data_IF_982827749145
#
_entry.id   IF_982827749145
#
_cell.length_a   1.000
_cell.length_b   1.000
_cell.length_c   1.000
_cell.angle_alpha   90.00
_cell.angle_beta   90.00
_cell.angle_gamma   90.00
#
_symmetry.space_group_name_H-M   'P 1'
#
loop_
_entity.id
_entity.type
_entity.pdbx_description
1 polymer ?
#
# COMPACT_ATOMS: atom_id res chain seq x y z
N UNK A 1 1.01 15.88 4.76
CA UNK A 1 1.67 16.76 3.36
C UNK A 1 2.82 16.27 2.82
N UNK A 2 4.22 16.71 2.98
CA UNK A 2 4.90 15.86 2.89
C UNK A 2 5.20 14.54 2.16
N UNK A 3 4.79 14.27 2.93
CA UNK A 3 4.91 12.91 2.48
C UNK A 3 4.23 12.31 1.57
N UNK A 4 2.82 13.22 1.37
CA UNK A 4 2.12 13.07 0.02
C UNK A 4 2.79 13.03 -1.47
N UNK A 5 3.67 13.83 -1.20
CA UNK A 5 4.25 14.47 -2.50
C UNK A 5 5.78 13.42 -2.82
N UNK A 6 6.25 12.70 -1.73
CA UNK A 6 7.53 11.67 -1.96
C UNK A 6 6.63 10.39 -2.07
N UNK A 7 5.51 10.13 -1.89
CA UNK A 7 4.35 9.33 -2.26
C UNK A 7 4.59 9.17 -3.91
N UNK A 8 3.84 10.22 -4.19
CA UNK A 8 3.27 10.55 -4.97
C UNK A 8 4.55 10.73 -6.38
N UNK A 9 5.83 10.95 -6.41
CA UNK A 9 6.93 11.08 -6.90
C UNK A 9 7.69 9.65 -7.26
N UNK A 10 7.63 8.92 -6.32
CA UNK A 10 7.69 7.26 -6.41
C UNK A 10 6.71 6.38 -6.68
N UNK A 11 5.08 6.63 -6.86
CA UNK A 11 4.32 6.13 -7.54
C UNK A 11 4.42 6.55 -8.84
N UNK A 12 4.65 8.17 -9.57
CA UNK A 12 5.03 7.58 -10.63
C UNK A 12 6.39 7.26 -11.55
N UNK A 13 7.19 6.68 -10.59
CA UNK A 13 8.27 6.02 -11.17
C UNK A 13 7.76 4.56 -11.42
N UNK A 14 7.18 4.13 -10.96
CA UNK A 14 6.62 2.69 -10.36
C UNK A 14 5.46 2.30 -11.63
N UNK A 15 4.32 3.67 -11.84
CA UNK A 15 3.26 3.32 -13.03
C UNK A 15 3.80 3.94 -14.39
N UNK A 16 3.70 2.94 -15.41
CA UNK A 16 3.75 3.44 -16.91
C UNK A 16 2.92 4.33 -17.14
N UNK A 17 1.53 4.69 -16.91
CA UNK A 17 0.95 5.88 -17.00
C UNK A 17 0.10 6.76 -15.23
N UNK A 18 0.74 6.86 -15.03
CA UNK A 18 0.73 7.49 -13.67
C UNK A 18 -0.84 8.24 -13.79
N UNK A 19 -1.37 8.17 -12.76
CA UNK A 19 -2.98 9.83 -12.62
C UNK A 19 -2.43 10.63 -12.11
N UNK A 20 -3.42 11.70 -12.75
CA UNK A 20 -2.94 12.96 -11.85
C UNK A 20 -3.24 13.14 -9.96
N UNK A 21 -2.33 14.14 -9.96
CA UNK A 21 -1.78 14.17 -8.57
C UNK A 21 -3.42 14.21 -7.67
N UNK A 22 -4.54 15.13 -8.22
CA UNK A 22 -5.99 15.11 -7.75
C UNK A 22 -6.48 13.32 -7.54
N UNK A 23 -6.62 13.19 -8.75
CA UNK A 23 -6.72 11.23 -8.95
C UNK A 23 -6.36 10.48 -7.69
N UNK A 24 -4.90 11.09 -7.48
CA UNK A 24 -4.10 9.86 -6.80
C UNK A 24 -4.08 10.04 -5.39
N UNK A 25 -4.26 11.58 -5.19
CA UNK A 25 -4.31 12.12 -3.52
C UNK A 25 -5.94 11.16 -2.88
N UNK A 26 -6.60 10.97 -3.43
CA UNK A 26 -8.14 10.64 -3.56
C UNK A 26 -8.09 9.35 -2.06
N UNK A 27 -6.94 8.83 -2.97
CA UNK A 27 -6.66 7.38 -2.56
C UNK A 27 -5.11 7.16 -1.35
N UNK A 28 -4.48 7.67 -2.27
CA UNK A 28 -3.41 7.51 -1.48
C UNK A 28 -2.56 7.97 0.21
N UNK A 29 -4.01 8.90 1.19
CA UNK A 29 -3.64 9.03 2.13
C UNK A 29 -4.23 8.20 3.00
N UNK A 30 -5.08 7.17 2.33
CA UNK A 30 -5.40 5.68 2.93
C UNK A 30 -4.43 4.96 3.18
N UNK A 31 -4.13 4.87 1.51
CA UNK A 31 -2.82 3.55 1.53
C UNK A 31 -1.52 4.49 2.67
N UNK A 32 -1.42 5.83 2.70
CA UNK A 32 -0.10 6.03 4.00
C UNK A 32 -0.55 6.10 5.32
N UNK A 33 -2.20 5.63 5.65
CA UNK A 33 -2.60 5.72 6.80
C UNK A 33 -1.94 3.68 7.06
N UNK A 34 -2.41 3.19 6.23
CA UNK A 34 -2.68 2.08 6.17
C UNK A 34 -0.89 1.23 6.09
N UNK A 35 0.27 2.04 5.89
CA UNK A 35 1.81 1.62 5.98
C UNK A 35 1.71 2.25 7.43
N UNK A 36 1.43 3.56 7.87
CA UNK A 36 2.01 3.90 9.17
C UNK A 36 1.38 2.59 10.35
N UNK A 37 -0.17 1.95 9.86
CA UNK A 37 -0.81 1.14 10.72
C UNK A 37 0.23 -0.27 11.08
N UNK A 38 0.68 -0.44 9.58
CA UNK A 38 1.24 -2.14 9.35
C UNK A 38 2.88 -1.43 10.38
N UNK A 39 3.27 -0.80 10.24
CA UNK A 39 4.85 -0.48 10.80
C UNK A 39 4.44 -0.50 12.22
N UNK A 40 3.52 0.88 12.42
CA UNK A 40 3.55 0.80 14.00
C UNK A 40 3.14 -0.71 14.39
N UNK A 41 2.44 -1.45 14.16
CA UNK A 41 2.62 -3.19 14.76
C UNK A 41 3.32 -3.74 14.38
N UNK A 42 4.49 -4.01 13.56
CA UNK A 42 5.66 -4.63 13.69
C UNK A 42 4.83 -5.44 12.32
N UNK A 43 4.52 -5.33 11.37
CA UNK A 43 3.54 -6.42 10.67
C UNK A 43 4.19 -6.76 9.64
N UNK A 44 4.37 -7.94 9.09
CA UNK A 44 4.59 -8.45 7.84
C UNK A 44 4.22 -7.70 6.49
N UNK A 45 4.64 -6.52 5.95
CA UNK A 45 3.77 -6.06 4.76
C UNK A 45 3.19 -7.25 3.64
N UNK A 46 4.22 -7.95 3.46
CA UNK A 46 4.19 -8.57 2.40
C UNK A 46 3.18 -10.18 2.70
N UNK A 47 3.03 -10.47 3.92
CA UNK A 47 1.73 -10.99 4.35
C UNK A 47 0.64 -10.39 4.55
N UNK A 48 0.63 -9.40 4.93
CA UNK A 48 -0.95 -8.36 5.03
C UNK A 48 -1.44 -8.38 3.56
N UNK A 49 -0.48 -7.81 2.44
CA UNK A 49 -1.15 -7.72 0.84
C UNK A 49 -1.77 -9.21 1.06
N UNK A 50 -0.79 -10.36 1.07
CA UNK A 50 -1.21 -11.57 0.57
C UNK A 50 -2.81 -12.04 1.38
N UNK A 51 -2.55 -11.83 2.52
CA UNK A 51 -4.04 -12.35 3.21
C UNK A 51 -5.10 -11.20 2.82
N UNK A 52 -4.67 -9.73 2.50
CA UNK A 52 -6.20 -9.15 1.68
C UNK A 52 -6.22 -9.99 0.10
N UNK A 53 -5.69 -10.20 -0.42
CA UNK A 53 -5.79 -11.10 -1.19
C UNK A 53 -6.29 -12.69 -1.32
N UNK A 54 -6.00 -12.95 -0.59
CA UNK A 54 -6.24 -14.68 -0.27
C UNK A 54 -8.28 -14.26 0.33
N UNK A 55 -8.19 -13.31 0.92
CA UNK A 55 -9.83 -12.83 1.70
C UNK A 55 -10.67 -12.68 0.66
N UNK A 56 -10.27 -11.55 -0.48
CA UNK A 56 -10.60 -11.40 -1.83
C UNK A 56 -10.98 -12.92 -2.77
N UNK A 57 -9.91 -13.76 -3.12
CA UNK A 57 -10.10 -15.12 -3.38
C UNK A 57 -11.44 -15.80 -3.06
N UNK A 58 -11.78 -15.52 -1.37
CA UNK A 58 -12.33 -16.68 -0.77
C UNK A 58 -13.40 -16.00 -1.13
N UNK A 59 -13.84 -14.64 -0.54
CA UNK A 59 -14.97 -13.76 -1.27
C UNK A 59 -15.36 -14.19 -2.74
N UNK A 60 -14.64 -14.77 -3.54
CA UNK A 60 -15.31 -14.70 -5.09
C UNK A 60 -15.61 -16.45 -5.14
N UNK A 61 -14.98 -17.07 -4.49
CA UNK A 61 -15.46 -18.22 -4.47
C UNK A 61 -16.33 -18.85 -3.13
N UNK A 62 -17.33 -17.98 -2.43
CA UNK A 62 -18.05 -18.18 -1.73
C UNK A 62 -19.79 -18.15 -2.68
N UNK A 63 -19.37 -17.31 -3.75
CA UNK A 63 -20.53 -17.00 -4.71
C UNK A 63 -20.97 -18.39 -5.66
N UNK A 64 -21.56 -19.26 -5.22
CA UNK A 64 -22.30 -20.41 -6.30
C UNK A 64 -23.31 -20.24 -7.22
N UNK A 65 -22.87 -19.50 -8.13
CA UNK A 65 -23.54 -19.09 -9.62
C UNK A 65 -23.56 -17.87 -10.15
N UNK A 66 -23.56 -17.31 -11.12
CA UNK A 66 -23.30 -16.17 -12.36
C UNK A 66 -22.95 -15.10 -11.57
N UNK A 67 -21.97 -15.31 -10.81
CA UNK A 67 -21.01 -14.05 -10.48
C UNK A 67 -20.13 -13.54 -11.73
N UNK A 68 -20.73 -12.45 -12.25
CA UNK A 68 -19.94 -11.80 -13.46
C UNK A 68 -18.88 -10.74 -12.16
N UNK A 69 -17.81 -10.25 -12.22
CA UNK A 69 -17.01 -9.78 -11.95
C UNK A 69 -17.13 -8.09 -12.58
N UNK A 70 -17.45 -6.86 -12.08
CA UNK A 70 -17.77 -5.87 -12.55
C UNK A 70 -16.73 -4.99 -12.83
N UNK A 71 -16.06 -4.30 -14.13
CA UNK A 71 -14.89 -3.92 -14.14
C UNK A 71 -14.12 -2.83 -13.23
N UNK A 72 -15.34 -2.31 -12.57
CA UNK A 72 -14.72 -1.55 -11.29
C UNK A 72 -14.16 -2.59 -10.00
N UNK A 73 -14.95 -3.98 -10.29
CA UNK A 73 -13.79 -4.78 -9.10
C UNK A 73 -12.86 -5.64 -9.61
N UNK A 74 -12.27 -5.37 -11.26
CA UNK A 74 -11.12 -6.05 -11.37
C UNK A 74 -10.21 -5.33 -10.99
N UNK A 75 -10.45 -3.83 -11.10
CA UNK A 75 -9.44 -2.74 -11.01
C UNK A 75 -8.98 -2.22 -9.78
N UNK A 76 -10.27 -2.58 -8.63
CA UNK A 76 -10.17 -2.47 -7.51
C UNK A 76 -9.11 -3.85 -7.07
N UNK A 77 -8.96 -4.94 -7.53
CA UNK A 77 -8.39 -6.14 -7.56
C UNK A 77 -6.64 -5.82 -7.38
N UNK A 78 -7.08 -5.98 -9.13
CA UNK A 78 -5.22 -5.18 -9.64
C UNK A 78 -4.72 -3.80 -8.94
N UNK A 79 -5.56 -3.08 -8.44
CA UNK A 79 -4.75 -2.13 -7.30
C UNK A 79 -4.25 -2.51 -5.57
N UNK A 80 -4.88 -3.51 -5.45
CA UNK A 80 -4.67 -3.43 -3.79
C UNK A 80 -3.26 -4.56 -4.48
N UNK A 81 -3.45 -5.43 -5.53
CA UNK A 81 -1.86 -6.30 -5.89
C UNK A 81 -0.32 -5.35 -6.01
N UNK A 82 -1.57 -4.23 -6.68
CA UNK A 82 -0.04 -2.99 -6.80
C UNK A 82 0.38 -2.52 -5.37
N UNK A 83 -0.16 -2.35 -4.33
CA UNK A 83 -0.47 -1.63 -3.34
C UNK A 83 1.06 -2.56 -2.43
N UNK A 84 1.28 -3.47 -2.86
CA UNK A 84 2.52 -4.56 -2.03
C UNK A 84 3.55 -4.05 -3.07
N UNK A 85 3.61 -3.16 -4.10
CA UNK A 85 4.91 -2.66 -5.16
C UNK A 85 5.71 -1.63 -4.53
N UNK A 86 4.27 -0.90 -3.70
CA UNK A 86 4.56 0.66 -3.62
C UNK A 86 5.34 0.66 -2.30
N UNK A 87 4.90 0.32 -1.12
CA UNK A 87 5.43 -0.17 0.20
C UNK A 87 6.90 -0.27 0.03
N UNK A 88 7.57 -1.11 -0.45
CA UNK A 88 9.55 -1.08 -0.20
C UNK A 88 10.30 -0.02 -0.72
N UNK A 89 9.88 0.44 -2.20
CA UNK A 89 10.26 1.81 -2.20
C UNK A 89 10.02 2.49 -1.83
N UNK A 90 9.23 2.88 -0.88
CA UNK A 90 8.61 4.50 -0.37
C UNK A 90 9.54 4.22 1.02
N UNK A 91 9.52 2.70 1.95
CA UNK A 91 10.22 2.59 2.77
C UNK A 91 11.21 2.59 2.93
N UNK A 92 12.37 1.94 1.59
CA UNK A 92 13.86 2.95 1.34
C UNK A 92 13.77 3.87 0.95
N UNK A 93 13.06 4.42 0.62
CA UNK A 93 13.01 6.16 0.26
C UNK A 93 13.31 7.04 1.17
N UNK A 94 12.49 6.82 2.46
CA UNK A 94 12.25 7.35 3.56
C UNK A 94 13.16 7.26 4.76
N UNK A 95 14.01 5.93 4.64
CA UNK A 95 15.30 5.50 5.18
C UNK A 95 16.27 6.53 5.07
N UNK A 96 16.34 6.43 3.99
CA UNK A 96 17.34 6.79 2.96
C UNK A 96 17.52 8.55 2.70
N UNK A 97 16.31 9.06 3.29
CA UNK A 97 16.14 10.57 3.61
C UNK A 97 15.83 10.89 5.01
N UNK A 98 16.26 9.87 5.96
CA UNK A 98 15.91 10.26 7.13
C UNK A 98 14.59 10.73 7.53
N UNK A 99 13.38 10.56 6.90
CA UNK A 99 12.06 10.68 6.61
C UNK A 99 11.12 9.81 7.88
N UNK A 100 10.38 10.07 8.06
CA UNK A 100 9.21 8.67 8.41
C UNK A 100 7.95 9.42 9.31
N UNK A 101 7.14 8.57 8.81
CA UNK A 101 5.68 9.00 9.50
C UNK A 101 5.43 7.92 11.31
N UNK A 102 4.91 8.08 11.67
CA UNK A 102 5.14 7.62 13.39
C UNK A 102 5.64 6.07 13.20
N UNK A 103 4.48 5.13 12.61
CA UNK A 103 4.82 3.58 12.66
C UNK A 103 6.03 3.28 12.11
N UNK A 104 6.47 4.03 11.41
CA UNK A 104 8.00 3.99 10.56
C UNK A 104 9.09 3.70 11.36
N UNK A 105 9.01 5.23 12.14
CA UNK A 105 9.82 5.28 13.66
C UNK A 105 9.86 4.17 14.80
N UNK A 106 8.68 3.87 14.51
CA UNK A 106 8.39 3.21 15.84
C UNK A 106 8.81 1.65 15.07
N UNK A 107 8.63 1.10 14.00
CA UNK A 107 9.57 0.13 13.58
C UNK A 107 11.39 0.16 13.39
N UNK A 108 11.27 0.54 12.98
CA UNK A 108 13.07 1.68 13.21
C UNK A 108 13.62 1.55 14.20
N UNK A 109 13.17 1.88 15.45
CA UNK A 109 13.35 2.07 16.70
C UNK A 109 13.69 0.71 17.52
N UNK A 110 12.63 -0.57 17.04
CA UNK A 110 12.14 -1.44 17.11
C UNK A 110 13.59 -2.38 16.93
N UNK A 111 13.95 -1.91 15.42
CA UNK A 111 14.89 -2.83 14.77
C UNK A 111 16.22 -2.42 15.15
N UNK A 112 16.24 -1.64 16.16
CA UNK A 112 17.67 -0.75 16.22
C UNK A 112 17.77 -0.60 18.07
N UNK A 113 17.07 -1.57 19.15
CA UNK A 113 17.60 -1.95 20.32
C UNK A 113 18.52 -2.90 20.44
N UNK A 114 19.98 -2.24 20.54
CA UNK A 114 20.68 -2.68 21.27
C UNK A 114 20.45 -3.00 22.86
#
# INVERSE_FOLDING_TARGET
>A
IQLLFHFYTIYKRLEKDPDSFDVFSSWAFTVLQDFNEIDQNLLNTAEIFMYLRDIQRLKKWSVTGSFTETELMKDHYSFLEKLNNFYPPLYAFLIANKIGYQGLMYREACNNID
#
